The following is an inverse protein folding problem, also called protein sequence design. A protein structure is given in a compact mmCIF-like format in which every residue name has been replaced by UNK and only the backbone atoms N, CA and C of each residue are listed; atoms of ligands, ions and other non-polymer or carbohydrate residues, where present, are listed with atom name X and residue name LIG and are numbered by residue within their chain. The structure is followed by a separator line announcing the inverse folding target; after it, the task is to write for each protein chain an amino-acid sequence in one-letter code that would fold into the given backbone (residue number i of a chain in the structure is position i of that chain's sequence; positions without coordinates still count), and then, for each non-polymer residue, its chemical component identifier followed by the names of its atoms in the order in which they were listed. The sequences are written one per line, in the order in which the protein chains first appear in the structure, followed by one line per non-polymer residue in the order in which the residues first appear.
data_IF_712695700980
#
_entry.id   IF_712695700980
#
_cell.length_a   1.000
_cell.length_b   1.000
_cell.length_c   1.000
_cell.angle_alpha   90.00
_cell.angle_beta   90.00
_cell.angle_gamma   90.00
#
_symmetry.space_group_name_H-M   'P 1'
#
loop_
_entity.id
_entity.type
_entity.pdbx_description
1 polymer ?
#
# COMPACT_ATOMS: atom_id res chain seq x y z
N UNK A 1 17.01 10.20 12.26
CA UNK A 1 15.81 9.81 11.54
C UNK A 1 15.24 8.84 11.48
N UNK A 2 13.99 9.12 12.54
CA UNK A 2 13.65 7.73 12.59
C UNK A 2 12.97 6.80 12.31
N UNK A 3 13.78 5.98 11.48
CA UNK A 3 13.44 4.98 10.82
C UNK A 3 12.46 3.60 11.76
N UNK A 4 11.07 4.24 11.55
CA UNK A 4 9.98 3.63 11.78
C UNK A 4 9.06 2.79 10.45
N UNK A 5 9.76 1.78 9.73
CA UNK A 5 9.27 1.14 9.00
C UNK A 5 8.97 -0.53 8.74
N UNK A 6 9.64 -0.99 9.19
CA UNK A 6 9.19 -2.59 9.34
C UNK A 6 8.33 -3.03 10.21
N UNK A 7 7.98 -2.24 11.28
CA UNK A 7 7.10 -2.49 12.37
C UNK A 7 5.65 -2.53 11.64
N UNK A 8 5.01 -1.53 11.32
CA UNK A 8 3.85 -1.08 10.64
C UNK A 8 3.39 -1.94 9.64
N UNK A 9 4.28 -2.68 8.56
CA UNK A 9 4.54 -3.29 7.61
C UNK A 9 4.14 -4.83 7.86
N UNK A 10 4.62 -5.00 9.13
CA UNK A 10 4.53 -6.40 10.24
C UNK A 10 3.21 -6.31 10.72
N UNK A 11 2.75 -5.55 11.05
CA UNK A 11 1.44 -5.12 12.05
C UNK A 11 0.51 -5.51 10.63
N UNK A 12 0.31 -5.02 9.79
CA UNK A 12 -0.46 -5.26 8.25
C UNK A 12 -0.37 -6.77 8.21
N UNK A 13 0.75 -7.30 7.72
CA UNK A 13 0.72 -8.80 7.37
C UNK A 13 -0.17 -9.53 8.42
N UNK A 14 0.41 -9.37 9.85
CA UNK A 14 -0.45 -9.97 11.10
C UNK A 14 -1.77 -10.07 10.98
N UNK A 15 -2.52 -8.82 10.75
CA UNK A 15 -3.98 -8.49 9.96
C UNK A 15 -3.94 -9.19 9.01
N UNK A 16 -3.99 -9.31 7.87
CA UNK A 16 -4.48 -10.24 6.84
C UNK A 16 -4.16 -11.62 6.95
N UNK A 17 -3.23 -11.81 7.93
CA UNK A 17 -3.01 -13.76 8.27
C UNK A 17 -4.25 -13.53 9.46
N UNK A 18 -4.35 -13.04 10.30
CA UNK A 18 -5.50 -12.94 10.78
C UNK A 18 -6.82 -12.69 10.75
N UNK A 19 -6.93 -12.45 9.66
CA UNK A 19 -8.22 -11.59 9.07
C UNK A 19 -9.13 -10.96 9.86
N UNK A 20 -7.97 -9.99 10.46
CA UNK A 20 -8.45 -8.36 10.71
C UNK A 20 -8.41 -7.34 9.87
N UNK A 21 -7.46 -7.79 8.74
CA UNK A 21 -7.93 -7.19 7.60
C UNK A 21 -8.21 -7.89 6.54
N UNK A 22 -9.50 -7.47 5.90
CA UNK A 22 -9.19 -8.09 4.70
C UNK A 22 -8.59 -7.99 3.49
N UNK A 23 -8.06 -8.78 2.53
CA UNK A 23 -7.91 -8.35 1.09
C UNK A 23 -8.19 -7.14 0.73
N UNK A 24 -10.01 -7.26 0.75
CA UNK A 24 -10.99 -6.02 0.03
C UNK A 24 -10.01 -4.91 0.84
N UNK A 25 -10.63 -4.69 2.12
CA UNK A 25 -10.18 -3.85 2.63
C UNK A 25 -9.11 -3.50 2.45
N UNK A 26 -7.98 -4.03 2.45
CA UNK A 26 -7.11 -3.49 1.66
C UNK A 26 -6.78 -3.12 0.37
N UNK A 27 -7.51 -3.66 -0.40
CA UNK A 27 -7.46 -2.60 -1.87
C UNK A 27 -7.93 -1.31 -1.70
N UNK A 28 -9.42 -1.39 -0.91
CA UNK A 28 -9.95 -0.26 -0.59
C UNK A 28 -9.30 0.71 -0.03
N UNK A 29 -8.59 0.52 0.52
CA UNK A 29 -7.39 1.46 1.80
C UNK A 29 -6.54 2.19 0.02
N UNK A 30 -5.74 1.23 -0.32
CA UNK A 30 -4.43 1.49 -1.67
C UNK A 30 -5.52 2.53 -2.64
N UNK A 31 -7.01 2.07 -2.73
CA UNK A 31 -7.89 2.81 -3.87
C UNK A 31 -8.01 4.46 -3.67
N UNK A 32 -8.27 4.69 -2.31
CA UNK A 32 -8.11 6.04 -1.55
C UNK A 32 -7.05 6.68 -1.44
N UNK A 33 -5.37 5.80 -1.38
CA UNK A 33 -4.63 6.45 -1.54
C UNK A 33 -3.67 6.52 -2.93
N UNK A 34 -4.32 5.75 -4.00
CA UNK A 34 -4.16 5.95 -5.63
C UNK A 34 -5.43 7.29 -5.79
N UNK A 35 -6.26 7.30 -5.04
CA UNK A 35 -7.20 8.53 -5.63
C UNK A 35 -6.67 10.16 -5.22
N UNK A 36 -6.23 10.26 -3.80
CA UNK A 36 -5.03 11.57 -2.74
C UNK A 36 -3.69 11.84 -4.38
N UNK A 37 -3.63 10.54 -4.91
CA UNK A 37 -2.58 11.19 -5.69
C UNK A 37 -3.21 11.50 -7.07
N UNK A 38 -3.88 11.37 -7.58
CA UNK A 38 -4.57 11.54 -8.82
C UNK A 38 -4.36 10.11 -9.24
N UNK A 39 -4.52 8.94 -9.13
CA UNK A 39 -4.47 7.70 -9.59
C UNK A 39 -5.45 7.18 -9.84
N UNK A 40 -6.12 6.43 -10.59
CA UNK A 40 -6.85 4.98 -10.48
C UNK A 40 -6.05 3.91 -9.55
N UNK A 41 -6.64 2.84 -9.11
CA UNK A 41 -5.66 1.90 -8.66
C UNK A 41 -5.06 1.39 -9.76
N UNK A 42 -5.67 0.91 -11.17
CA UNK A 42 -4.76 0.33 -11.88
C UNK A 42 -3.83 0.82 -12.27
N UNK A 43 -3.60 2.24 -12.39
CA UNK A 43 -2.68 3.24 -12.48
C UNK A 43 -1.77 3.14 -11.37
N UNK A 44 -2.29 3.03 -10.27
CA UNK A 44 -0.89 3.00 -9.45
C UNK A 44 -0.37 1.62 -9.42
N UNK A 45 -1.26 0.46 -9.59
CA UNK A 45 -0.30 -0.70 -9.50
C UNK A 45 0.39 -1.09 -10.48
N UNK A 46 0.42 -0.41 -11.81
CA UNK A 46 1.15 -0.09 -12.88
C UNK A 46 2.73 0.64 -12.64
N UNK A 47 2.45 1.77 -11.60
CA UNK A 47 3.02 2.64 -11.74
C UNK A 47 4.22 1.78 -9.96
N UNK A 48 4.08 0.82 -9.26
CA UNK A 48 4.36 0.18 -8.35
C UNK A 48 5.05 -0.73 -8.68
N UNK A 49 4.77 -1.84 -9.53
CA UNK A 49 5.50 -2.23 -10.60
C UNK A 49 6.84 -2.18 -10.66
N UNK A 50 6.41 -0.94 -11.56
CA UNK A 50 7.61 -0.04 -11.54
C UNK A 50 8.30 1.04 -10.49
N UNK A 51 8.01 1.17 -9.97
CA UNK A 51 8.71 1.75 -9.02
C UNK A 51 8.96 2.93 -9.05
N UNK A 52 7.50 3.73 -9.66
CA UNK A 52 7.42 5.03 -10.17
C UNK A 52 6.22 5.63 -9.85
N UNK A 53 5.75 5.32 -8.40
CA UNK A 53 5.09 6.10 -7.48
C UNK A 53 5.56 7.38 -7.19
N UNK A 54 5.24 8.53 -7.11
CA UNK A 54 5.55 9.54 -6.31
C UNK A 54 6.03 9.17 -4.82
N UNK A 55 7.52 9.95 -5.11
CA UNK A 55 8.22 9.41 -3.42
C UNK A 55 8.30 10.87 -3.08
N UNK A 56 7.14 10.10 -1.97
CA UNK A 56 6.07 11.10 -0.71
C UNK A 56 5.55 9.91 0.17
N UNK A 57 5.36 10.58 1.78
CA UNK A 57 4.66 9.23 2.24
C UNK A 57 3.41 8.46 2.12
N UNK A 58 2.66 9.64 0.91
CA UNK A 58 1.44 8.48 0.57
C UNK A 58 1.73 7.97 -0.69
N UNK A 59 2.62 8.11 -1.40
CA UNK A 59 3.40 6.73 -2.52
C UNK A 59 4.02 6.01 -2.09
N UNK A 60 5.21 5.69 -0.90
CA UNK A 60 5.47 4.99 0.25
C UNK A 60 4.68 3.86 0.44
N UNK A 61 3.30 4.66 1.19
CA UNK A 61 2.38 3.46 1.96
C UNK A 61 1.55 2.78 0.65
N UNK A 62 1.55 3.58 -0.34
CA UNK A 62 0.88 3.38 -1.71
C UNK A 62 1.70 1.69 -2.26
N UNK A 63 2.88 2.20 -2.56
CA UNK A 63 3.89 1.12 -2.71
C UNK A 63 3.99 -0.03 -1.54
N UNK A 64 4.02 0.01 -0.33
CA UNK A 64 3.79 -0.95 0.60
C UNK A 64 2.53 -1.45 0.15
N UNK A 65 0.86 -0.98 0.62
CA UNK A 65 -0.12 -1.84 0.26
C UNK A 65 -0.53 -2.50 -0.56
N UNK A 66 0.00 -2.19 -2.61
CA UNK A 66 0.34 -3.08 -3.19
C UNK A 66 1.32 -4.13 -3.56
N UNK A 67 2.49 -3.86 -2.96
CA UNK A 67 2.85 -4.93 -2.85
C UNK A 67 2.03 -5.77 -1.85
N UNK A 68 1.98 -6.13 -0.68
CA UNK A 68 1.46 -6.68 -0.04
C UNK A 68 -0.01 -7.58 -0.83
N UNK A 69 -0.76 -6.53 -1.38
CA UNK A 69 -2.21 -7.57 -2.18
C UNK A 69 -1.53 -8.24 -3.58
N UNK A 70 -0.30 -7.91 -4.05
CA UNK A 70 0.27 -8.97 -5.09
C UNK A 70 1.04 -10.27 -4.81
N UNK A 71 1.63 -9.95 -3.53
CA UNK A 71 1.92 -11.62 -2.84
C UNK A 71 0.59 -12.61 -2.41
#
# INVERSE_FOLDING_TARGET
MVQAQPQASQELVDALDSGELTREQLRELAELEAARLGLTFDEAVELARKNKLPMNPTGSDLQMHISMLLY
#
